data_IF_409185265531
#
_entry.id   IF_409185265531
#
_cell.length_a   1.000
_cell.length_b   1.000
_cell.length_c   1.000
_cell.angle_alpha   90.00
_cell.angle_beta   90.00
_cell.angle_gamma   90.00
#
_symmetry.space_group_name_H-M   'P 1'
#
loop_
_entity.id
_entity.type
_entity.pdbx_description
1 polymer ?
#
# COMPACT_ATOMS: atom_id res chain seq x y z
N UNK A 1 -7.67 -21.96 20.13
CA UNK A 1 -7.22 -20.23 19.92
C UNK A 1 -7.87 -19.59 18.85
N UNK A 2 -8.72 -18.47 19.28
CA UNK A 2 -9.36 -17.86 18.25
C UNK A 2 -8.19 -17.09 17.00
N UNK A 3 -8.52 -17.35 15.65
CA UNK A 3 -7.97 -16.90 14.83
C UNK A 3 -7.99 -15.08 14.49
N UNK A 4 -7.22 -14.81 14.36
CA UNK A 4 -7.10 -13.58 14.42
C UNK A 4 -7.97 -12.93 13.14
N UNK A 5 -8.71 -11.96 13.41
CA UNK A 5 -9.24 -11.83 11.83
C UNK A 5 -8.85 -10.18 11.59
N UNK A 6 -7.42 -9.88 11.85
CA UNK A 6 -6.61 -8.41 11.23
C UNK A 6 -6.60 -8.66 9.61
N UNK A 7 -6.66 -7.86 9.38
CA UNK A 7 -6.58 -7.44 7.71
C UNK A 7 -5.53 -6.93 8.10
N UNK A 8 -4.31 -7.42 6.70
CA UNK A 8 -3.14 -6.01 6.32
C UNK A 8 -3.57 -5.67 5.07
N UNK A 9 -3.87 -4.41 4.49
CA UNK A 9 -4.33 -3.49 3.75
C UNK A 9 -2.99 -3.01 2.94
N UNK A 10 -2.90 -3.26 1.51
CA UNK A 10 -2.08 -2.57 1.02
C UNK A 10 -2.98 -1.60 -0.02
N UNK A 11 -2.19 0.22 -0.12
CA UNK A 11 -2.74 0.81 -0.68
C UNK A 11 -1.50 1.29 -1.84
N UNK A 12 -1.31 1.03 -2.91
CA UNK A 12 -0.43 1.15 -3.65
C UNK A 12 -0.50 1.57 -5.09
N UNK A 13 0.30 2.53 -5.90
CA UNK A 13 0.09 2.86 -7.07
C UNK A 13 1.48 4.06 -7.56
N UNK A 14 1.57 4.50 -8.26
CA UNK A 14 2.50 5.08 -9.00
C UNK A 14 2.51 6.78 -8.07
N UNK A 15 3.20 6.88 -7.64
CA UNK A 15 3.92 8.84 -6.52
C UNK A 15 3.20 9.40 -7.55
N UNK A 16 2.22 9.96 -6.49
CA UNK A 16 1.40 11.11 -6.82
C UNK A 16 -0.08 10.56 -7.45
N UNK A 17 -0.24 9.72 -7.33
CA UNK A 17 -1.57 9.26 -6.96
C UNK A 17 -2.70 9.49 -5.88
N UNK A 18 -2.14 9.63 -5.03
CA UNK A 18 -3.15 10.07 -3.58
C UNK A 18 -3.39 9.37 -2.70
N UNK A 19 -1.97 7.90 -2.49
CA UNK A 19 -1.82 7.09 -1.64
C UNK A 19 -2.21 7.23 -0.29
N UNK A 20 -1.39 8.22 0.21
CA UNK A 20 -1.27 8.95 1.50
C UNK A 20 -3.15 9.38 1.91
N UNK A 21 -3.06 10.06 0.83
CA UNK A 21 -4.22 10.71 1.51
C UNK A 21 -5.41 9.61 2.07
N UNK A 22 -5.37 8.93 1.23
CA UNK A 22 -6.54 7.41 0.79
C UNK A 22 -6.38 6.55 2.38
N UNK A 23 -4.76 6.57 2.22
CA UNK A 23 -4.56 5.78 3.45
C UNK A 23 -4.93 6.00 4.92
N UNK A 24 -4.39 7.05 5.17
CA UNK A 24 -5.12 8.10 6.28
C UNK A 24 -6.40 8.15 6.69
N UNK A 25 -7.18 8.38 5.96
CA UNK A 25 -8.59 8.11 5.78
C UNK A 25 -9.09 6.99 6.37
N UNK A 26 -8.59 6.30 5.64
CA UNK A 26 -9.06 4.53 5.89
C UNK A 26 -8.47 3.76 7.55
N UNK A 27 -7.55 4.40 7.47
CA UNK A 27 -6.14 4.03 8.71
C UNK A 27 -7.34 4.50 9.98
N UNK A 28 -7.44 5.62 10.18
CA UNK A 28 -7.69 6.84 10.92
C UNK A 28 -7.26 5.89 12.62
N UNK A 29 -8.02 5.13 13.09
CA UNK A 29 -7.49 5.08 14.40
C UNK A 29 -6.45 3.67 14.60
N UNK A 30 -6.55 3.34 13.33
CA UNK A 30 -5.19 1.70 13.04
C UNK A 30 -4.11 1.90 12.46
N UNK A 31 -3.40 1.17 12.84
CA UNK A 31 -2.15 1.01 12.66
C UNK A 31 -1.41 1.81 11.21
N UNK A 32 -0.99 2.70 11.26
CA UNK A 32 -0.75 3.19 9.76
C UNK A 32 1.09 3.09 9.33
N UNK A 33 1.60 2.91 8.20
CA UNK A 33 2.52 2.80 7.50
C UNK A 33 3.40 3.61 5.75
N UNK A 34 3.55 4.09 6.49
CA UNK A 34 3.49 5.42 5.52
C UNK A 34 4.59 4.83 4.67
N UNK A 35 5.53 4.86 3.17
CA UNK A 35 6.51 4.50 2.81
C UNK A 35 7.89 5.64 3.00
N UNK A 36 7.36 6.77 3.12
CA UNK A 36 8.50 7.49 3.29
C UNK A 36 8.68 7.77 4.93
N UNK A 37 8.17 7.29 5.82
CA UNK A 37 8.15 7.69 7.33
C UNK A 37 8.95 6.58 7.62
N UNK A 38 8.43 4.94 6.98
CA UNK A 38 9.43 3.96 7.16
C UNK A 38 11.04 3.75 6.35
N UNK A 39 11.05 4.53 4.92
CA UNK A 39 12.49 4.86 4.47
C UNK A 39 13.56 5.87 5.64
N UNK A 40 12.70 7.30 6.05
CA UNK A 40 13.55 7.99 6.88
C UNK A 40 13.80 6.77 7.90
N UNK A 41 12.90 6.21 8.42
CA UNK A 41 13.19 5.63 10.28
C UNK A 41 14.02 4.53 10.01
N UNK A 42 14.52 3.81 8.38
CA UNK A 42 15.51 2.84 8.48
C UNK A 42 16.72 3.61 7.59
N UNK A 43 16.34 4.67 7.33
CA UNK A 43 17.82 5.49 6.31
C UNK A 43 18.08 4.73 5.67
N UNK A 44 16.84 4.49 4.62
CA UNK A 44 16.87 3.92 3.14
C UNK A 44 16.61 4.18 2.16
N UNK A 45 16.92 4.84 1.16
CA UNK A 45 16.50 5.71 0.01
C UNK A 45 16.95 5.09 -1.35
N UNK A 46 17.40 4.05 -1.28
CA UNK A 46 18.06 2.72 -2.21
C UNK A 46 15.88 2.72 -3.12
N UNK A 47 16.33 3.47 -4.15
CA UNK A 47 15.44 3.12 -4.77
C UNK A 47 16.15 1.85 -6.06
N UNK A 48 17.10 1.42 -6.34
CA UNK A 48 17.61 0.55 -6.85
C UNK A 48 16.00 -0.74 -6.66
N UNK A 49 16.68 -2.24 -7.43
CA UNK A 49 15.39 -2.92 -7.38
C UNK A 49 15.68 -3.47 -5.91
N UNK A 50 17.15 -3.71 -5.90
CA UNK A 50 17.27 -4.45 -4.65
C UNK A 50 16.86 -4.02 -3.46
N UNK A 51 16.54 -2.59 -3.31
CA UNK A 51 15.90 -1.59 -2.15
C UNK A 51 14.54 -1.37 -2.12
N UNK A 52 14.08 -1.54 -3.46
CA UNK A 52 13.05 -1.54 -3.67
C UNK A 52 11.82 -2.99 -3.00
N UNK A 53 13.17 -4.08 -3.26
CA UNK A 53 12.04 -5.01 -2.79
C UNK A 53 12.65 -5.54 -1.30
N UNK A 54 13.65 -4.74 -0.52
CA UNK A 54 14.03 -4.75 0.65
C UNK A 54 12.53 -3.70 1.55
N UNK A 55 12.74 -3.13 0.68
CA UNK A 55 11.37 -2.09 1.20
C UNK A 55 10.15 -2.71 1.57
N UNK A 56 10.00 -3.65 0.01
CA UNK A 56 8.70 -4.01 0.26
C UNK A 56 7.98 -5.15 1.21
N UNK A 57 9.28 -6.47 1.30
CA UNK A 57 9.41 -7.01 2.89
C UNK A 57 9.36 -6.35 4.30
N UNK A 58 9.80 -5.19 4.18
CA UNK A 58 9.79 -4.46 5.46
C UNK A 58 8.55 -3.63 5.96
N UNK A 59 8.16 -3.46 5.02
CA UNK A 59 6.47 -2.77 4.93
C UNK A 59 5.74 -4.19 5.17
N UNK A 60 5.91 -5.28 5.05
CA UNK A 60 5.02 -6.18 4.80
C UNK A 60 5.14 -6.83 6.33
N UNK A 61 6.55 -7.07 6.88
CA UNK A 61 6.94 -7.17 8.10
C UNK A 61 6.47 -6.06 8.99
N UNK A 62 5.98 -5.42 8.84
CA UNK A 62 6.01 -3.94 9.51
C UNK A 62 4.69 -4.39 10.07
N UNK A 63 3.71 -4.81 9.12
CA UNK A 63 2.15 -4.98 9.08
C UNK A 63 1.61 -5.66 9.75
N UNK A 64 2.76 -7.00 9.83
CA UNK A 64 2.04 -8.55 10.54
C UNK A 64 2.42 -8.00 11.64
N UNK A 65 3.59 -7.38 12.26
CA UNK A 65 3.91 -6.76 13.78
C UNK A 65 2.76 -7.22 14.43
N UNK A 66 1.68 -5.96 14.09
CA UNK A 66 0.74 -5.75 15.11
C UNK A 66 -0.32 -6.60 14.95
N UNK A 67 -1.12 -6.82 16.24
CA UNK A 67 -1.98 -7.67 16.38
C UNK A 67 -3.49 -7.46 16.16
N UNK A 68 -3.60 -6.00 15.22
CA UNK A 68 -4.39 -5.45 14.94
C UNK A 68 -4.39 -5.61 13.08
N UNK A 69 -5.76 -5.11 12.74
CA UNK A 69 -6.02 -4.49 11.38
C UNK A 69 -4.82 -3.44 10.96
N UNK A 70 -3.86 -3.37 10.06
CA UNK A 70 -3.00 -2.52 8.96
C UNK A 70 -3.06 -1.96 7.79
N UNK A 71 -2.71 -0.82 7.64
CA UNK A 71 -2.59 0.04 6.67
C UNK A 71 -1.38 0.19 6.40
N UNK A 72 -0.91 -0.14 4.75
CA UNK A 72 0.47 0.57 4.43
C UNK A 72 0.06 1.13 3.38
N UNK A 73 0.60 2.07 2.78
CA UNK A 73 1.39 2.71 1.45
C UNK A 73 2.40 2.81 1.59
N UNK A 74 2.65 2.09 -0.39
CA UNK A 74 4.06 2.33 -0.80
C UNK A 74 3.56 2.10 -2.44
N UNK A 75 4.54 2.08 -3.34
CA UNK A 75 4.55 1.94 -4.24
C UNK A 75 4.07 0.77 -4.66
N UNK A 76 5.00 0.04 -4.07
CA UNK A 76 4.80 -1.91 -3.96
C UNK A 76 5.16 -2.43 -5.75
N UNK A 77 5.85 -1.47 -6.70
CA UNK A 77 5.76 -2.09 -8.20
C UNK A 77 5.73 -3.50 -8.31
N UNK A 78 6.52 -4.27 -8.06
CA UNK A 78 6.21 -5.62 -8.03
C UNK A 78 5.18 -6.74 -7.84
N UNK A 79 4.44 -6.94 -8.89
CA UNK A 79 3.05 -7.57 -8.58
C UNK A 79 3.00 -8.73 -7.49
N UNK A 80 4.52 -9.46 -7.61
CA UNK A 80 4.44 -10.37 -6.46
C UNK A 80 4.46 -10.10 -5.20
N UNK A 81 4.60 -8.85 -4.67
CA UNK A 81 4.93 -8.28 -3.13
C UNK A 81 3.48 -7.58 -2.85
N UNK A 82 2.45 -7.56 -3.88
CA UNK A 82 1.20 -7.69 -3.11
C UNK A 82 0.05 -8.50 -3.19
N UNK A 83 1.08 -9.68 -3.21
CA UNK A 83 -0.07 -11.38 -3.14
C UNK A 83 -0.47 -11.70 -1.80
N UNK A 84 0.48 -11.40 -0.44
CA UNK A 84 0.13 -11.81 0.49
C UNK A 84 -0.69 -10.39 1.52
N UNK A 85 -1.31 -9.47 1.00
CA UNK A 85 -1.81 -8.89 1.68
C UNK A 85 -3.77 -9.05 1.37
N UNK A 86 -4.36 -8.62 2.79
CA UNK A 86 -5.43 -9.17 2.51
C UNK A 86 -6.54 -8.53 1.63
N UNK A 87 -6.07 -7.25 1.72
CA UNK A 87 -6.90 -6.40 0.47
C UNK A 87 -5.90 -5.24 0.27
N UNK A 88 -6.43 -5.27 -1.39
CA UNK A 88 -5.48 -4.66 -2.33
C UNK A 88 -6.48 -3.45 -3.02
N UNK A 89 -5.79 -2.50 -2.40
CA UNK A 89 -6.36 -1.28 -3.10
C UNK A 89 -5.12 -0.58 -4.27
N UNK A 90 -5.57 -0.39 -5.04
CA UNK A 90 -4.81 0.14 -6.70
C UNK A 90 -5.47 1.65 -6.49
N UNK A 91 -4.16 2.60 -6.67
CA UNK A 91 -4.61 3.65 -6.36
C UNK A 91 -4.77 3.95 -8.24
N UNK A 92 -5.18 3.70 -9.02
CA UNK A 92 -5.15 4.03 -10.90
C UNK A 92 -5.46 5.63 -11.16
N UNK A 93 -5.53 6.87 -10.14
CA UNK A 93 -5.88 8.01 -10.81
C UNK A 93 -5.05 8.83 -11.60
N UNK A 94 -4.02 8.09 -11.79
CA UNK A 94 -2.86 8.80 -12.60
C UNK A 94 -2.07 7.53 -13.75
N UNK A 95 -1.61 7.97 -15.17
CA UNK A 95 -1.00 6.92 -15.91
C UNK A 95 0.31 6.91 -15.79
N UNK A 96 0.64 8.24 -15.01
CA UNK A 96 2.15 8.14 -14.93
C UNK A 96 2.93 9.09 -13.84
N UNK A 97 3.71 8.54 -12.96
CA UNK A 97 4.30 9.49 -12.19
C UNK A 97 5.20 10.46 -12.11
N UNK A 98 5.77 11.28 -11.57
CA UNK A 98 6.89 11.90 -12.15
C UNK A 98 8.34 11.70 -12.17
N UNK A 99 8.50 10.05 -11.74
CA UNK A 99 9.68 9.85 -12.06
C UNK A 99 9.39 8.37 -13.05
N UNK A 100 10.57 8.53 -14.18
CA UNK A 100 10.48 7.55 -15.46
C UNK A 100 11.06 6.49 -15.03
N UNK A 101 11.71 6.37 -14.28
CA UNK A 101 12.41 5.05 -13.13
C UNK A 101 10.96 3.95 -13.00
N UNK A 102 10.45 4.43 -12.08
CA UNK A 102 9.55 3.99 -11.62
C UNK A 102 8.48 3.83 -12.29
N UNK A 103 7.95 4.96 -13.05
CA UNK A 103 6.96 4.29 -13.87
C UNK A 103 7.22 3.32 -14.98
N UNK A 104 8.15 2.82 -15.40
CA UNK A 104 8.98 2.15 -16.55
C UNK A 104 8.77 0.26 -15.30
N UNK A 105 8.84 0.50 -14.24
CA UNK A 105 9.44 -0.59 -12.95
C UNK A 105 7.87 -1.17 -12.57
N UNK A 106 7.48 -0.35 -12.70
CA UNK A 106 5.49 -0.31 -12.20
C UNK A 106 4.97 -1.54 -12.69
N UNK A 107 4.65 -2.77 -12.66
CA UNK A 107 3.77 -3.38 -13.16
C UNK A 107 2.14 -3.66 -12.80
N UNK A 108 1.30 -3.64 -13.96
CA UNK A 108 0.21 -3.62 -13.88
C UNK A 108 -0.38 -4.79 -12.63
N UNK A 109 -1.59 -4.14 -11.79
CA UNK A 109 -1.82 -5.56 -10.99
C UNK A 109 -2.65 -6.94 -11.54
N UNK A 110 -2.20 -7.83 -11.29
CA UNK A 110 -2.41 -9.24 -11.87
C UNK A 110 -4.21 -9.34 -11.32
N UNK A 111 -4.39 -8.72 -9.98
CA UNK A 111 -5.48 -8.54 -8.98
C UNK A 111 -5.68 -7.31 -8.16
N UNK A 112 -6.79 -7.19 -7.82
CA UNK A 112 -6.38 -6.03 -7.10
C UNK A 112 -7.85 -6.19 -6.41
N UNK A 113 -8.23 -5.82 -5.16
CA UNK A 113 -9.54 -5.75 -4.72
C UNK A 113 -10.38 -5.00 -4.64
N UNK A 114 -9.71 -3.73 -4.87
CA UNK A 114 -10.21 -2.35 -5.59
C UNK A 114 -8.92 -1.73 -6.57
N UNK A 115 -10.07 -1.04 -7.17
CA UNK A 115 -9.07 -0.14 -7.93
C UNK A 115 -10.02 1.41 -8.13
N UNK A 116 -9.17 2.31 -7.56
CA UNK A 116 -9.57 3.58 -7.36
C UNK A 116 -9.38 4.28 -8.82
N UNK A 117 -10.27 5.15 -9.38
CA UNK A 117 -9.76 5.54 -10.43
C UNK A 117 -9.93 7.13 -10.54
N UNK A 118 -10.84 7.53 -9.82
CA UNK A 118 -11.01 9.02 -9.47
C UNK A 118 -10.65 9.57 -8.01
N UNK A 119 -10.90 10.49 -7.75
CA UNK A 119 -10.78 10.87 -6.00
C UNK A 119 -12.07 10.70 -5.36
N UNK A 120 -13.20 10.62 -6.20
CA UNK A 120 -14.26 10.09 -5.33
C UNK A 120 -14.57 8.51 -4.61
N UNK A 121 -14.06 8.14 -4.02
CA UNK A 121 -13.80 6.71 -3.45
C UNK A 121 -14.39 6.73 -1.91
N UNK A 122 -15.00 7.49 -1.45
CA UNK A 122 -15.58 7.12 -0.05
C UNK A 122 -16.58 6.01 0.38
N UNK A 123 -17.30 5.53 -0.91
CA UNK A 123 -17.98 4.68 -0.78
C UNK A 123 -16.99 3.33 -0.94
N UNK A 124 -15.51 3.13 -1.38
CA UNK A 124 -14.56 2.16 -1.23
C UNK A 124 -14.09 2.32 0.25
N UNK A 125 -13.82 3.22 1.20
CA UNK A 125 -13.31 3.34 1.95
C UNK A 125 -14.25 2.53 3.32
N UNK A 126 -15.70 2.83 2.69
CA UNK A 126 -16.98 2.44 3.25
C UNK A 126 -17.14 0.79 3.29
N UNK A 127 -16.90 0.33 2.05
CA UNK A 127 -16.32 -0.81 2.25
C UNK A 127 -15.55 -1.69 2.57
N UNK A 128 -14.40 -1.48 2.90
CA UNK A 128 -13.31 -1.92 3.30
C UNK A 128 -13.21 -1.87 4.86
N UNK A 129 -14.11 -0.85 5.27
CA UNK A 129 -14.45 -0.76 6.69
C UNK A 129 -15.18 -1.79 7.77
N UNK A 130 -16.21 -1.87 6.38
CA UNK A 130 -17.03 -2.56 6.76
C UNK A 130 -16.68 -4.46 7.26
N UNK A 131 -16.16 -4.83 6.21
CA UNK A 131 -14.97 -5.87 6.78
C UNK A 131 -14.04 -5.90 7.87
N UNK A 132 -13.96 -4.65 8.32
CA UNK A 132 -13.16 -4.69 9.13
C UNK A 132 -13.86 -4.96 10.59
#
# INVERSE_FOLDING_TARGET
>A
MAQSNSYKILVFGLPGSGKTTFAKKLAKDLPYFNNDDVRRMFNDWDFSMHGRIRQAERMYCLANMTHDHAVVDFICPYDQHRHDYDVKVWMNTIKEGRYNDTNQMFEKPSHCTFEVKDYKYDHIIEEIKKKL
#
